data_IF_420937494583
#
_entry.id   IF_420937494583
#
_cell.length_a   1.000
_cell.length_b   1.000
_cell.length_c   1.000
_cell.angle_alpha   90.00
_cell.angle_beta   90.00
_cell.angle_gamma   90.00
#
_symmetry.space_group_name_H-M   'P 1'
#
loop_
_entity.id
_entity.type
_entity.pdbx_description
1 polymer ?
#
# COMPACT_ATOMS: atom_id res chain seq x y z
N UNK A 1 -6.29 -0.68 -15.05
CA UNK A 1 -7.60 -1.74 -14.80
C UNK A 1 -8.42 -2.09 -15.66
N UNK A 2 -8.68 -1.53 -16.46
CA UNK A 2 -9.27 -1.72 -17.96
C UNK A 2 -8.43 -3.15 -18.26
N UNK A 3 -7.55 -3.83 -18.28
CA UNK A 3 -7.19 -4.80 -18.57
C UNK A 3 -7.64 -5.81 -17.60
N UNK A 4 -8.38 -5.51 -16.44
CA UNK A 4 -8.22 -6.74 -15.69
C UNK A 4 -9.46 -7.09 -15.05
N UNK A 5 -10.22 -6.11 -14.88
CA UNK A 5 -12.07 -5.85 -14.73
C UNK A 5 -12.57 -5.34 -16.17
N UNK A 6 -13.91 -5.76 -16.11
CA UNK A 6 -14.91 -5.22 -16.92
C UNK A 6 -15.32 -3.85 -16.08
N UNK A 7 -15.41 -4.26 -14.76
CA UNK A 7 -16.34 -3.02 -14.01
C UNK A 7 -16.29 -3.38 -12.92
N UNK A 8 -16.79 -2.67 -11.63
CA UNK A 8 -16.65 -2.68 -10.01
C UNK A 8 -18.10 -1.47 -9.88
N UNK A 9 -18.79 -2.56 -8.18
CA UNK A 9 -20.02 -2.00 -8.16
C UNK A 9 -19.18 -1.83 -6.73
N UNK A 10 -19.72 -0.62 -5.91
CA UNK A 10 -19.67 -0.58 -4.42
C UNK A 10 -20.76 -0.41 -3.33
N UNK A 11 -20.72 -1.38 -2.63
CA UNK A 11 -22.00 -1.31 -1.59
C UNK A 11 -21.78 -0.88 0.22
N UNK A 12 -22.09 0.39 0.51
CA UNK A 12 -21.93 0.17 1.81
C UNK A 12 -23.39 -0.69 2.60
N UNK A 13 -22.73 -1.94 3.61
CA UNK A 13 -23.56 -2.87 3.90
C UNK A 13 -24.54 -2.33 4.96
N UNK A 14 -25.86 -2.53 4.70
CA UNK A 14 -27.11 -2.36 5.70
C UNK A 14 -27.07 -3.45 6.74
N UNK A 15 -27.78 -2.78 7.59
CA UNK A 15 -27.85 -4.23 8.42
C UNK A 15 -29.47 -5.50 8.21
N UNK A 16 -29.38 -5.34 6.98
CA UNK A 16 -30.28 -6.59 6.47
C UNK A 16 -29.44 -7.30 6.03
N UNK A 17 -28.33 -6.90 5.76
CA UNK A 17 -27.08 -7.41 4.53
C UNK A 17 -26.75 -8.32 5.09
N UNK A 18 -26.40 -7.99 6.62
CA UNK A 18 -25.41 -8.82 7.45
C UNK A 18 -25.84 -9.31 8.59
N UNK A 19 -26.87 -8.80 9.30
CA UNK A 19 -27.60 -9.41 10.36
C UNK A 19 -28.43 -10.37 9.82
N UNK A 20 -28.04 -11.77 10.58
CA UNK A 20 -28.94 -13.19 10.02
C UNK A 20 -30.17 -13.28 11.51
N UNK A 21 -29.96 -12.17 11.99
CA UNK A 21 -31.47 -12.24 12.66
C UNK A 21 -32.63 -11.31 12.06
N UNK A 22 -31.92 -10.36 11.06
CA UNK A 22 -33.43 -9.48 10.02
C UNK A 22 -32.99 -10.21 8.90
N UNK A 23 -32.11 -10.79 8.62
CA UNK A 23 -32.52 -11.37 6.96
C UNK A 23 -32.01 -12.89 7.50
N UNK A 24 -32.89 -14.22 7.35
CA UNK A 24 -32.56 -15.32 7.20
C UNK A 24 -31.72 -15.92 5.67
N UNK A 25 -31.44 -15.04 4.99
CA UNK A 25 -31.33 -15.32 3.21
C UNK A 25 -30.37 -15.92 2.99
N UNK A 26 -28.89 -15.27 3.32
CA UNK A 26 -27.60 -15.61 3.06
C UNK A 26 -27.47 -14.31 1.77
N UNK A 27 -28.25 -13.16 1.50
CA UNK A 27 -28.10 -12.48 0.73
C UNK A 27 -27.99 -11.23 0.67
N UNK A 28 -27.16 -10.76 -0.31
CA UNK A 28 -27.50 -8.90 -0.61
C UNK A 28 -28.34 -8.53 -1.20
N UNK A 29 -29.21 -7.22 -0.62
CA UNK A 29 -29.84 -6.71 -1.86
C UNK A 29 -29.42 -6.26 -3.19
N UNK A 30 -29.91 -6.20 -3.93
CA UNK A 30 -29.38 -5.96 -5.66
C UNK A 30 -29.22 -4.58 -5.86
N UNK A 31 -28.23 -3.89 -5.30
CA UNK A 31 -28.35 -2.46 -5.87
C UNK A 31 -28.40 -2.05 -7.33
N UNK A 32 -28.52 -0.37 -7.26
CA UNK A 32 -28.24 -0.46 -8.81
C UNK A 32 -27.11 -0.62 -9.69
N UNK A 33 -25.92 -0.36 -8.82
CA UNK A 33 -24.72 -0.79 -9.23
C UNK A 33 -24.32 -3.09 -9.71
N UNK A 34 -25.17 -3.29 -8.86
CA UNK A 34 -25.43 -4.60 -9.13
C UNK A 34 -25.74 -4.82 -10.23
N UNK A 35 -26.93 -4.56 -10.57
CA UNK A 35 -27.29 -4.11 -11.82
C UNK A 35 -26.81 -3.95 -13.06
N UNK A 36 -26.10 -2.46 -12.66
CA UNK A 36 -25.58 -2.20 -14.23
C UNK A 36 -23.98 -3.25 -14.72
N UNK A 37 -23.38 -3.42 -12.77
CA UNK A 37 -21.95 -4.53 -13.32
C UNK A 37 -22.66 -5.60 -13.78
N UNK A 38 -23.68 -6.16 -13.47
CA UNK A 38 -24.09 -7.64 -13.79
C UNK A 38 -25.05 -8.06 -14.61
N UNK A 39 -25.62 -7.11 -15.06
CA UNK A 39 -26.87 -6.88 -15.90
C UNK A 39 -27.84 -7.60 -15.64
N UNK A 40 -29.31 -7.70 -16.52
CA UNK A 40 -30.58 -8.53 -15.83
C UNK A 40 -30.26 -9.43 -15.75
N UNK A 41 -30.84 -10.54 -14.94
CA UNK A 41 -30.53 -12.10 -14.90
C UNK A 41 -31.46 -12.92 -15.77
N UNK A 42 -31.65 -13.93 -16.29
CA UNK A 42 -32.93 -14.49 -16.70
C UNK A 42 -32.84 -15.73 -16.17
N UNK A 43 -33.52 -15.89 -15.00
CA UNK A 43 -33.35 -17.21 -14.41
C UNK A 43 -31.84 -17.22 -13.09
N UNK A 44 -31.30 -18.22 -13.24
CA UNK A 44 -30.11 -17.93 -12.13
C UNK A 44 -29.32 -18.29 -12.39
N UNK A 45 -28.38 -17.03 -12.69
CA UNK A 45 -27.12 -16.90 -13.05
C UNK A 45 -25.54 -17.37 -12.29
N UNK A 46 -25.29 -18.16 -11.88
CA UNK A 46 -24.22 -18.40 -10.86
C UNK A 46 -22.70 -18.26 -11.53
N UNK A 47 -21.62 -17.12 -10.18
CA UNK A 47 -20.91 -16.80 -11.22
C UNK A 47 -19.45 -16.56 -10.00
N UNK A 48 -18.25 -17.89 -10.63
CA UNK A 48 -17.15 -18.07 -9.57
C UNK A 48 -17.02 -16.91 -9.37
N UNK A 49 -16.54 -16.75 -8.03
CA UNK A 49 -16.01 -15.98 -6.72
C UNK A 49 -15.14 -16.23 -5.85
N UNK A 50 -14.41 -14.97 -5.59
CA UNK A 50 -12.81 -15.20 -4.85
C UNK A 50 -14.08 -13.88 -3.76
N UNK A 51 -13.64 -14.37 -2.47
CA UNK A 51 -13.90 -13.39 -1.34
C UNK A 51 -12.98 -13.30 -0.17
N UNK A 52 -12.92 -12.40 0.52
CA UNK A 52 -12.41 -11.85 1.61
C UNK A 52 -13.34 -10.61 2.42
N UNK A 53 -12.61 -10.85 3.69
CA UNK A 53 -13.23 -9.47 4.58
C UNK A 53 -11.70 -9.23 5.15
N UNK A 54 -11.50 -7.87 5.01
CA UNK A 54 -10.41 -6.88 4.86
C UNK A 54 -10.51 -5.86 6.38
N UNK A 55 -9.59 -5.98 7.50
CA UNK A 55 -9.71 -4.87 8.33
C UNK A 55 -8.00 -4.46 8.80
N UNK A 56 -7.92 -3.50 9.38
CA UNK A 56 -6.21 -3.23 10.02
C UNK A 56 -5.78 -4.29 10.50
N UNK A 57 -6.61 -5.03 11.26
CA UNK A 57 -6.04 -6.20 12.47
C UNK A 57 -5.36 -7.27 11.82
N UNK A 58 -5.36 -7.27 10.71
CA UNK A 58 -5.19 -8.33 9.70
C UNK A 58 -2.90 -8.21 10.18
N UNK A 59 -2.61 -9.48 10.22
CA UNK A 59 -1.04 -9.24 10.21
C UNK A 59 -0.43 -9.63 8.98
N UNK A 60 -1.31 -10.43 8.34
CA UNK A 60 -1.13 -11.24 6.76
C UNK A 60 -2.33 -10.97 6.08
N UNK A 61 -1.91 -10.57 4.27
CA UNK A 61 -3.47 -10.72 3.84
C UNK A 61 -3.94 -11.74 3.64
N UNK A 62 -5.17 -11.72 3.91
CA UNK A 62 -5.99 -13.16 3.83
C UNK A 62 -6.38 -13.96 2.33
N UNK A 63 -5.94 -15.09 2.41
CA UNK A 63 -6.61 -16.33 1.27
C UNK A 63 -7.86 -15.60 1.03
N UNK A 64 -7.72 -15.45 -0.43
CA UNK A 64 -9.04 -15.19 -1.20
C UNK A 64 -9.95 -16.58 -1.26
N UNK A 65 -10.62 -16.70 -0.21
CA UNK A 65 -11.93 -18.09 -0.36
C UNK A 65 -12.85 -18.13 -1.77
N UNK A 66 -12.34 -19.18 -2.21
CA UNK A 66 -13.35 -19.72 -3.73
C UNK A 66 -14.90 -20.42 -3.02
N UNK A 67 -15.65 -19.34 -4.22
CA UNK A 67 -16.87 -20.31 -3.92
C UNK A 67 -17.85 -19.50 -5.30
N UNK A 68 -19.36 -19.49 -5.15
CA UNK A 68 -20.05 -19.01 -6.05
C UNK A 68 -21.02 -18.06 -5.26
N UNK A 69 -21.00 -17.36 -6.11
CA UNK A 69 -22.26 -16.13 -5.68
C UNK A 69 -23.54 -16.81 -6.94
N UNK A 70 -25.27 -16.18 -6.94
CA UNK A 70 -25.92 -16.35 -7.54
C UNK A 70 -26.53 -14.85 -7.70
N UNK A 71 -26.89 -14.54 -8.42
CA UNK A 71 -27.12 -13.83 -9.07
C UNK A 71 -28.77 -13.66 -10.18
N UNK A 72 -30.03 -13.54 -9.26
CA UNK A 72 -31.10 -13.24 -9.89
C UNK A 72 -32.44 -12.99 -9.46
N UNK A 73 -33.34 -12.55 -10.03
CA UNK A 73 -34.54 -11.49 -9.40
C UNK A 73 -35.61 -12.74 -8.72
N UNK A 74 -35.84 -12.30 -7.45
CA UNK A 74 -36.72 -12.92 -6.60
C UNK A 74 -38.27 -12.89 -6.93
N UNK A 75 -38.35 -12.10 -7.96
CA UNK A 75 -40.01 -11.62 -8.16
C UNK A 75 -39.78 -12.17 -9.76
N UNK A 76 -38.88 -13.26 -10.48
CA UNK A 76 -39.16 -12.92 -11.55
C UNK A 76 -40.94 -13.92 -11.84
N UNK A 77 -40.78 -14.65 -11.37
CA UNK A 77 -42.66 -15.61 -11.52
C UNK A 77 -43.55 -14.26 -10.96
N UNK A 78 -43.26 -13.37 -10.54
CA UNK A 78 -44.43 -12.39 -10.29
C UNK A 78 -44.63 -10.67 -10.86
N UNK A 79 -45.22 -11.48 -11.99
CA UNK A 79 -45.72 -10.24 -13.21
C UNK A 79 -46.10 -8.71 -12.03
N UNK A 80 -46.41 -9.23 -11.38
CA UNK A 80 -47.48 -7.50 -10.45
C UNK A 80 -46.58 -6.99 -9.65
N UNK A 81 -45.86 -6.86 -9.48
CA UNK A 81 -44.40 -6.81 -8.79
C UNK A 81 -43.03 -6.27 -9.53
N UNK A 82 -42.66 -5.03 -9.23
CA UNK A 82 -41.54 -4.80 -10.11
C UNK A 82 -40.54 -5.61 -9.74
N UNK A 83 -39.41 -5.75 -10.46
CA UNK A 83 -38.03 -6.88 -10.07
C UNK A 83 -37.51 -6.56 -8.83
N UNK A 84 -37.23 -7.89 -7.92
CA UNK A 84 -36.17 -7.17 -7.15
C UNK A 84 -35.09 -8.34 -7.16
N UNK A 85 -33.76 -7.72 -7.46
CA UNK A 85 -32.67 -8.69 -7.65
C UNK A 85 -32.06 -8.93 -6.41
N UNK A 86 -31.30 -10.44 -5.96
CA UNK A 86 -30.53 -10.89 -5.21
C UNK A 86 -29.09 -10.95 -5.52
N UNK A 87 -28.09 -10.79 -4.92
CA UNK A 87 -26.80 -11.64 -4.72
C UNK A 87 -26.92 -12.76 -3.87
N UNK A 88 -27.23 -13.90 -3.76
CA UNK A 88 -26.84 -14.76 -2.89
C UNK A 88 -25.83 -15.52 -2.70
N UNK A 89 -24.83 -15.65 -1.62
CA UNK A 89 -23.83 -16.23 -1.01
C UNK A 89 -23.96 -17.51 -0.44
N UNK A 90 -23.14 -18.22 -0.87
CA UNK A 90 -23.39 -19.94 0.03
C UNK A 90 -23.24 -19.60 1.41
N UNK A 91 -23.00 -20.90 1.92
CA UNK A 91 -23.59 -21.08 4.01
C UNK A 91 -21.83 -21.09 4.25
N UNK A 92 -20.74 -21.92 3.45
CA UNK A 92 -19.91 -22.11 3.05
C UNK A 92 -18.28 -20.52 3.51
N UNK A 93 -19.31 -19.69 2.98
CA UNK A 93 -18.60 -18.06 2.90
C UNK A 93 -19.08 -17.45 3.94
N UNK A 94 -19.41 -17.75 4.88
CA UNK A 94 -20.38 -17.48 6.50
C UNK A 94 -19.42 -16.97 7.44
N UNK A 95 -18.18 -17.48 7.33
CA UNK A 95 -16.82 -17.30 8.13
C UNK A 95 -16.27 -15.53 7.53
N UNK A 96 -16.60 -15.47 6.27
CA UNK A 96 -16.39 -13.82 5.87
C UNK A 96 -17.94 -13.36 6.34
N UNK A 97 -18.71 -13.45 5.51
CA UNK A 97 -19.93 -12.61 6.16
C UNK A 97 -20.06 -12.40 7.62
N UNK A 98 -19.81 -13.07 8.50
CA UNK A 98 -19.80 -12.91 9.98
C UNK A 98 -19.08 -12.16 10.88
N UNK A 99 -17.52 -12.00 9.74
CA UNK A 99 -17.10 -10.32 10.55
C UNK A 99 -17.45 -9.47 9.98
N UNK A 100 -18.55 -9.41 9.19
CA UNK A 100 -19.22 -8.19 8.27
C UNK A 100 -19.97 -7.33 9.44
N UNK A 101 -20.05 -6.00 9.55
CA UNK A 101 -21.04 -5.29 10.25
C UNK A 101 -21.73 -3.97 9.45
N UNK A 102 -23.09 -3.82 9.72
CA UNK A 102 -23.42 -2.84 9.07
C UNK A 102 -22.84 -1.22 8.69
N UNK A 103 -22.72 -0.86 7.53
CA UNK A 103 -21.78 0.23 7.41
C UNK A 103 -20.23 0.05 7.02
N UNK A 104 -19.66 -1.67 6.93
CA UNK A 104 -18.82 -1.36 5.94
C UNK A 104 -18.85 -1.61 4.67
N UNK A 105 -18.21 -1.92 4.05
CA UNK A 105 -18.05 -1.39 2.67
C UNK A 105 -17.75 -2.79 1.93
N UNK A 106 -18.39 -3.05 1.04
CA UNK A 106 -18.28 -4.51 0.12
C UNK A 106 -18.36 -3.34 -1.20
N UNK A 107 -17.26 -4.32 -1.98
CA UNK A 107 -16.06 -3.89 -3.29
C UNK A 107 -16.88 -5.77 -4.08
N UNK A 108 -17.36 -5.24 -5.09
CA UNK A 108 -17.55 -6.25 -6.04
C UNK A 108 -16.68 -5.67 -7.76
N UNK A 109 -15.77 -6.73 -7.95
CA UNK A 109 -15.73 -6.50 -9.13
C UNK A 109 -15.46 -8.07 -10.17
N UNK A 110 -15.76 -7.29 -11.73
CA UNK A 110 -16.31 -8.50 -12.58
C UNK A 110 -14.82 -8.64 -13.41
N UNK A 111 -14.18 -9.73 -13.35
CA UNK A 111 -12.85 -9.72 -14.30
C UNK A 111 -13.54 -9.86 -15.13
N UNK A 112 -12.13 -9.95 -16.68
CA UNK A 112 -12.22 -9.96 -18.15
C UNK A 112 -12.97 -11.64 -17.82
N UNK A 113 -12.84 -12.82 -17.41
CA UNK A 113 -13.39 -14.24 -17.83
C UNK A 113 -14.27 -14.00 -17.24
N UNK A 114 -14.81 -13.38 -16.64
CA UNK A 114 -16.50 -13.23 -15.69
C UNK A 114 -16.65 -13.33 -14.84
N UNK A 115 -15.08 -14.11 -13.98
CA UNK A 115 -15.31 -13.67 -12.26
C UNK A 115 -15.81 -13.34 -11.61
N UNK A 116 -15.95 -13.41 -10.58
CA UNK A 116 -16.19 -12.40 -9.45
C UNK A 116 -14.91 -12.19 -8.45
N UNK A 117 -14.75 -10.82 -8.03
CA UNK A 117 -13.86 -10.75 -6.77
C UNK A 117 -15.02 -10.15 -6.00
N UNK A 118 -15.10 -10.43 -4.83
CA UNK A 118 -15.93 -9.79 -3.76
C UNK A 118 -14.90 -9.36 -2.22
N UNK A 119 -15.00 -8.04 -1.89
CA UNK A 119 -14.20 -8.11 -1.03
C UNK A 119 -15.12 -6.88 0.21
N UNK A 120 -15.11 -7.08 1.13
CA UNK A 120 -15.51 -6.66 2.19
C UNK A 120 -14.61 -5.62 3.38
N UNK A 121 -14.72 -4.58 3.28
CA UNK A 121 -13.73 -3.85 3.67
C UNK A 121 -14.53 -2.81 5.44
N UNK A 122 -13.80 -3.19 6.55
CA UNK A 122 -13.89 -2.65 7.57
C UNK A 122 -14.44 -1.28 7.96
N UNK A 123 -15.55 -0.21 7.98
CA UNK A 123 -15.71 0.69 8.32
C UNK A 123 -14.53 1.74 8.68
N UNK A 124 -14.20 2.92 8.18
CA UNK A 124 -12.88 3.66 9.57
C UNK A 124 -11.69 2.85 9.13
N UNK A 125 -11.61 1.69 8.57
CA UNK A 125 -9.88 1.25 8.35
C UNK A 125 -9.09 1.79 7.21
N UNK A 126 -7.57 1.47 7.75
CA UNK A 126 -6.76 2.07 6.42
C UNK A 126 -7.03 1.38 5.22
N UNK A 127 -7.53 0.01 5.04
CA UNK A 127 -7.42 -0.47 4.03
C UNK A 127 -8.51 -0.28 3.03
N UNK A 128 -10.12 -0.09 3.78
CA UNK A 128 -11.27 0.31 2.91
C UNK A 128 -10.93 2.47 2.22
N UNK A 129 -9.68 3.01 2.79
CA UNK A 129 -9.25 4.41 2.28
C UNK A 129 -8.61 3.93 0.87
N UNK A 130 -7.81 2.78 1.32
CA UNK A 130 -6.47 2.59 0.27
C UNK A 130 -7.35 1.92 -0.97
N UNK A 131 -8.42 0.77 -0.79
CA UNK A 131 -9.01 0.33 -2.07
C UNK A 131 -9.78 1.87 -2.50
N UNK A 132 -10.82 2.33 -1.89
CA UNK A 132 -11.41 3.69 -2.42
C UNK A 132 -10.30 4.49 -3.18
N UNK A 133 -9.11 4.66 -2.96
CA UNK A 133 -7.97 5.34 -3.42
C UNK A 133 -7.83 4.38 -5.07
N UNK A 134 -7.23 2.99 -4.88
CA UNK A 134 -7.15 2.14 -6.14
C UNK A 134 -8.34 2.20 -6.90
N UNK A 135 -9.39 2.37 -6.39
CA UNK A 135 -10.70 2.08 -7.69
C UNK A 135 -11.14 3.64 -7.51
N UNK A 136 -10.69 4.65 -6.93
CA UNK A 136 -10.63 5.95 -7.43
C UNK A 136 -12.59 6.52 -6.95
N UNK A 137 -13.15 5.65 -5.97
CA UNK A 137 -13.85 5.76 -5.14
C UNK A 137 -14.38 6.87 -4.43
N UNK A 138 -15.46 7.81 -4.69
CA UNK A 138 -15.11 9.27 -3.82
C UNK A 138 -16.05 8.70 -2.61
N UNK A 139 -14.92 9.68 -1.62
CA UNK A 139 -15.65 9.46 0.37
C UNK A 139 -16.88 10.53 0.19
N UNK A 140 -18.29 9.06 -0.10
CA UNK A 140 -19.27 10.47 -0.07
C UNK A 140 -20.19 9.26 1.12
N UNK A 141 -20.38 9.88 2.59
CA UNK A 141 -21.00 8.98 3.56
C UNK A 141 -22.40 8.33 2.98
N UNK A 142 -22.80 8.48 1.74
CA UNK A 142 -24.45 8.47 1.54
C UNK A 142 -24.37 7.42 0.69
N UNK A 143 -23.52 6.53 0.06
CA UNK A 143 -23.92 6.04 -1.27
C UNK A 143 -22.84 5.53 -2.10
N UNK A 144 -22.78 4.18 -1.79
CA UNK A 144 -23.43 3.60 -3.64
C UNK A 144 -22.99 3.98 -4.80
N UNK A 145 -21.54 3.47 -5.20
CA UNK A 145 -21.77 3.50 -7.01
C UNK A 145 -20.45 2.88 -6.94
N UNK A 146 -20.53 2.77 -8.02
CA UNK A 146 -20.57 2.93 -9.63
C UNK A 146 -19.77 1.67 -10.55
N UNK A 147 -20.51 1.43 -11.54
CA UNK A 147 -20.12 0.62 -12.05
C UNK A 147 -19.82 1.61 -13.39
N UNK A 148 -18.22 1.65 -13.22
CA UNK A 148 -17.58 2.81 -14.33
C UNK A 148 -17.19 1.94 -15.12
N UNK A 149 -17.61 2.18 -16.63
CA UNK A 149 -16.82 1.58 -17.59
C UNK A 149 -15.26 2.25 -17.57
N UNK A 150 -14.22 1.25 -17.30
CA UNK A 150 -13.36 1.22 -16.76
C UNK A 150 -12.31 1.54 -17.69
N UNK A 151 -12.60 2.26 -19.23
CA UNK A 151 -12.01 2.62 -20.05
C UNK A 151 -11.39 4.34 -19.42
N UNK A 152 -9.73 3.99 -19.41
CA UNK A 152 -8.55 5.05 -19.28
C UNK A 152 -8.27 5.42 -18.07
N UNK A 153 -7.94 4.67 -16.58
CA UNK A 153 -7.17 5.53 -15.87
C UNK A 153 -6.29 4.09 -15.82
N UNK A 154 -4.88 4.12 -16.24
CA UNK A 154 -3.99 3.30 -15.50
C UNK A 154 -4.28 3.06 -14.18
N UNK A 155 -4.06 2.05 -13.35
CA UNK A 155 -4.61 2.20 -11.68
C UNK A 155 -3.11 3.04 -11.53
N UNK A 156 -3.25 3.61 -10.59
CA UNK A 156 -2.21 4.38 -9.78
C UNK A 156 -1.11 3.58 -9.61
N UNK A 157 -0.19 3.47 -10.18
CA UNK A 157 1.38 2.31 -10.29
C UNK A 157 2.20 3.06 -9.25
N UNK A 158 1.52 3.22 -7.68
CA UNK A 158 2.63 3.27 -7.14
C UNK A 158 2.92 2.07 -6.21
N UNK A 159 3.40 1.54 -5.61
CA UNK A 159 4.55 0.80 -5.26
C UNK A 159 3.91 0.43 -3.34
N UNK A 160 2.84 1.06 -2.89
CA UNK A 160 1.99 0.94 -1.89
C UNK A 160 0.88 0.17 -2.51
N UNK A 161 0.32 0.51 -3.36
CA UNK A 161 -0.97 -0.43 -4.08
C UNK A 161 -0.68 -1.74 -4.48
N UNK A 162 0.64 -2.32 -4.87
CA UNK A 162 0.85 -3.50 -5.28
C UNK A 162 0.60 -4.70 -4.40
N UNK A 163 0.77 -4.34 -3.12
CA UNK A 163 0.57 -5.56 -2.20
C UNK A 163 -1.35 -5.65 -2.15
N UNK A 164 -1.94 -4.42 -2.35
CA UNK A 164 -3.64 -4.14 -2.37
C UNK A 164 -4.11 -5.54 -3.72
N UNK A 165 -3.55 -4.65 -4.76
CA UNK A 165 -3.74 -5.36 -6.41
C UNK A 165 -3.31 -7.18 -6.34
N UNK A 166 -2.16 -7.63 -5.94
CA UNK A 166 -1.58 -8.73 -5.79
C UNK A 166 -2.54 -9.46 -4.22
N UNK A 167 -3.09 -8.96 -3.29
CA UNK A 167 -4.19 -9.85 -2.36
C UNK A 167 -5.79 -9.55 -3.26
N UNK A 168 -5.86 -8.87 -4.25
CA UNK A 168 -7.09 -8.99 -5.60
C UNK A 168 -6.86 -9.75 -6.46
N UNK A 169 -5.73 -10.52 -6.80
CA UNK A 169 -4.98 -11.24 -7.40
C UNK A 169 -4.63 -10.72 -9.19
N UNK A 170 -5.13 -9.48 -8.83
CA UNK A 170 -4.33 -8.64 -10.11
C UNK A 170 -2.86 -8.31 -9.78
N UNK A 171 -1.81 -9.30 -11.13
CA UNK A 171 -0.82 -8.99 -11.41
C UNK A 171 -0.44 -8.04 -12.09
N UNK A 172 0.03 -6.91 -11.55
CA UNK A 172 0.24 -5.22 -12.94
C UNK A 172 1.89 -5.57 -13.12
N UNK A 173 2.10 -6.04 -14.68
CA UNK A 173 3.36 -6.53 -15.48
C UNK A 173 3.94 -5.33 -15.42
N UNK A 174 4.74 -4.87 -14.90
CA UNK A 174 5.53 -3.57 -14.98
C UNK A 174 6.77 -4.18 -15.42
N UNK A 175 7.31 -4.92 -16.40
CA UNK A 175 8.38 -5.46 -17.04
C UNK A 175 8.30 -4.67 -17.94
N UNK A 176 9.76 -4.12 -18.61
CA UNK A 176 10.12 -3.42 -19.79
C UNK A 176 11.25 -4.37 -20.18
N UNK A 177 11.39 -5.02 -21.30
CA UNK A 177 12.32 -5.25 -22.38
C UNK A 177 14.12 -4.41 -22.62
N UNK A 178 13.74 -3.08 -22.93
CA UNK A 178 14.70 -2.24 -22.45
C UNK A 178 15.46 -2.27 -21.41
N UNK A 179 14.17 -2.26 -20.36
CA UNK A 179 15.21 -2.08 -19.06
C UNK A 179 15.91 -3.24 -18.62
N UNK A 180 15.68 -4.32 -19.03
CA UNK A 180 16.44 -5.59 -18.70
C UNK A 180 17.75 -5.63 -19.85
N UNK A 181 18.19 -5.05 -21.04
CA UNK A 181 18.96 -4.90 -21.01
C UNK A 181 19.91 -4.41 -20.75
N UNK A 182 19.27 -3.22 -20.21
CA UNK A 182 20.56 -2.13 -19.62
C UNK A 182 20.99 -2.76 -18.26
N UNK A 183 20.20 -3.72 -17.67
CA UNK A 183 19.98 -3.75 -15.95
C UNK A 183 20.85 -4.76 -16.25
N UNK A 184 21.48 -6.05 -17.38
CA UNK A 184 22.12 -7.32 -17.55
C UNK A 184 23.17 -6.67 -17.97
N UNK A 185 23.22 -5.69 -19.06
CA UNK A 185 24.77 -5.22 -19.59
C UNK A 185 25.33 -4.54 -17.82
N UNK A 186 24.27 -3.72 -17.21
CA UNK A 186 25.43 -3.32 -15.81
C UNK A 186 25.88 -4.08 -15.02
N UNK A 187 24.86 -5.37 -14.62
CA UNK A 187 24.96 -6.17 -13.27
C UNK A 187 25.31 -7.63 -13.65
N UNK A 188 25.25 -8.29 -15.34
CA UNK A 188 25.55 -9.53 -15.38
C UNK A 188 24.46 -10.21 -15.71
N UNK A 189 24.27 -11.04 -15.62
CA UNK A 189 23.25 -12.12 -15.69
C UNK A 189 22.66 -13.07 -14.34
N UNK A 190 23.80 -13.19 -13.39
CA UNK A 190 23.68 -13.90 -12.41
C UNK A 190 23.82 -13.23 -11.18
N UNK A 191 24.00 -12.14 -11.13
CA UNK A 191 24.49 -11.80 -9.46
C UNK A 191 23.15 -10.56 -8.96
N UNK A 192 22.49 -10.82 -8.30
CA UNK A 192 21.93 -9.88 -7.65
C UNK A 192 22.55 -8.64 -7.45
N UNK A 193 22.45 -7.80 -7.78
CA UNK A 193 23.32 -6.15 -7.51
C UNK A 193 22.42 -5.87 -5.84
N UNK A 194 23.64 -5.37 -5.25
CA UNK A 194 23.48 -4.53 -3.90
C UNK A 194 22.45 -3.78 -4.25
N UNK A 195 21.48 -3.38 -2.91
CA UNK A 195 20.30 -1.96 -2.97
C UNK A 195 21.07 -0.95 -3.04
N UNK A 196 22.39 -0.26 -2.41
CA UNK A 196 23.05 1.16 -2.91
C UNK A 196 23.08 1.16 -4.42
N UNK A 197 23.69 -0.05 -5.10
CA UNK A 197 24.18 0.01 -6.39
C UNK A 197 23.13 0.28 -7.39
N UNK A 198 22.19 -0.61 -7.04
CA UNK A 198 20.72 -0.60 -7.79
C UNK A 198 20.35 0.56 -7.53
N UNK A 199 19.74 1.13 -6.60
CA UNK A 199 19.53 2.31 -6.58
C UNK A 199 20.00 3.53 -7.18
N UNK A 200 21.34 3.63 -6.86
CA UNK A 200 22.06 4.68 -7.77
C UNK A 200 22.11 4.59 -9.59
N UNK A 201 21.98 3.30 -9.87
CA UNK A 201 21.77 3.00 -10.93
C UNK A 201 20.51 3.44 -11.57
N UNK A 202 19.19 2.93 -10.81
CA UNK A 202 17.78 3.47 -10.85
C UNK A 202 17.76 5.27 -10.87
N UNK A 203 18.46 5.87 -9.98
CA UNK A 203 18.47 7.46 -9.88
C UNK A 203 19.40 7.91 -11.36
N UNK A 204 20.28 6.97 -11.94
CA UNK A 204 20.92 7.74 -12.90
C UNK A 204 20.34 7.54 -14.10
N UNK A 205 19.04 7.15 -14.39
CA UNK A 205 18.26 6.04 -15.35
C UNK A 205 16.99 7.54 -15.70
N UNK A 206 16.79 8.15 -14.43
CA UNK A 206 15.62 9.07 -14.49
C UNK A 206 16.34 10.18 -14.80
N UNK A 207 16.30 11.18 -15.73
CA UNK A 207 16.80 12.06 -16.51
C UNK A 207 16.38 13.67 -15.84
N UNK A 208 14.85 13.50 -15.28
CA UNK A 208 14.44 14.98 -14.75
C UNK A 208 14.34 15.35 -13.86
N UNK A 209 14.79 14.28 -12.47
CA UNK A 209 14.67 14.44 -11.55
C UNK A 209 15.65 15.51 -10.80
N UNK A 210 14.56 16.49 -10.09
CA UNK A 210 15.47 17.76 -9.50
C UNK A 210 15.21 17.62 -8.05
N UNK A 211 16.13 16.88 -7.04
CA UNK A 211 16.10 16.54 -5.74
C UNK A 211 16.09 17.87 -4.81
N UNK A 212 16.51 19.11 -5.44
CA UNK A 212 16.39 19.93 -4.31
C UNK A 212 15.61 21.16 -4.66
N UNK A 213 14.52 21.16 -6.31
CA UNK A 213 13.14 22.07 -6.26
C UNK A 213 12.08 21.11 -5.46
N UNK A 214 12.32 19.94 -6.11
CA UNK A 214 11.16 18.70 -5.89
C UNK A 214 11.73 17.20 -5.58
N UNK A 215 11.74 17.54 -4.16
CA UNK A 215 12.35 16.58 -3.77
C UNK A 215 10.86 15.29 -3.27
N UNK A 216 9.62 15.68 -3.42
CA UNK A 216 8.79 14.62 -3.38
C UNK A 216 8.75 14.14 -4.18
N UNK A 217 8.36 14.97 -5.93
CA UNK A 217 8.15 14.17 -6.93
C UNK A 217 9.69 13.55 -7.07
N UNK A 218 10.88 13.94 -7.34
CA UNK A 218 12.12 12.99 -7.24
C UNK A 218 12.04 11.93 -6.70
N UNK A 219 11.51 11.47 -5.16
CA UNK A 219 11.55 10.38 -4.12
C UNK A 219 10.26 9.31 -5.19
N UNK A 220 9.92 10.04 -5.48
CA UNK A 220 8.05 8.85 -6.21
C UNK A 220 9.05 8.67 -7.46
N UNK A 221 9.28 9.46 -8.20
CA UNK A 221 10.29 8.89 -9.35
C UNK A 221 11.17 7.91 -9.37
N UNK A 222 12.25 7.97 -8.49
CA UNK A 222 13.33 7.26 -7.83
C UNK A 222 13.04 5.81 -7.74
N UNK A 223 12.40 5.47 -6.68
CA UNK A 223 11.42 4.48 -6.27
C UNK A 223 10.80 3.61 -7.24
N UNK A 224 9.74 4.50 -7.51
CA UNK A 224 9.18 4.16 -8.62
C UNK A 224 10.05 3.31 -10.06
N UNK A 225 10.73 4.12 -10.14
CA UNK A 225 12.23 3.36 -11.19
C UNK A 225 12.78 1.92 -11.14
N UNK A 226 13.10 2.10 -9.46
CA UNK A 226 13.90 0.95 -8.93
C UNK A 226 13.05 -0.22 -8.90
N UNK A 227 12.04 0.34 -8.43
CA UNK A 227 10.84 -0.92 -8.39
C UNK A 227 10.63 -1.61 -9.45
N UNK A 228 10.51 -0.88 -10.82
CA UNK A 228 10.08 -0.90 -11.74
C UNK A 228 11.23 -2.10 -12.94
N UNK A 229 12.14 -1.31 -12.49
CA UNK A 229 13.65 -2.30 -12.64
C UNK A 229 13.52 -3.62 -11.55
N UNK A 230 13.41 -3.23 -10.78
CA UNK A 230 13.84 -4.67 -9.71
C UNK A 230 12.80 -5.80 -10.56
N UNK A 231 11.35 -5.14 -10.23
CA UNK A 231 10.21 -6.14 -10.90
C UNK A 231 10.83 -7.34 -12.72
N UNK A 232 11.09 -6.37 -13.14
CA UNK A 232 12.03 -6.63 -14.43
C UNK A 232 13.09 -8.03 -13.96
N UNK A 233 13.71 -7.36 -13.57
CA UNK A 233 14.93 -8.06 -13.27
C UNK A 233 14.78 -9.48 -12.23
N UNK A 234 13.55 -9.53 -11.51
CA UNK A 234 13.09 -10.50 -10.38
C UNK A 234 12.38 -11.56 -11.78
N UNK A 235 11.52 -10.97 -12.55
CA UNK A 235 10.64 -12.09 -13.70
C UNK A 235 11.89 -12.63 -14.65
N UNK A 236 12.40 -11.96 -14.77
CA UNK A 236 13.78 -12.55 -15.99
C UNK A 236 14.34 -13.72 -14.85
N UNK A 237 15.15 -13.88 -13.85
CA UNK A 237 15.25 -14.46 -12.79
C UNK A 237 14.77 -15.53 -12.13
N UNK A 238 13.83 -15.36 -12.28
CA UNK A 238 12.83 -16.39 -11.27
C UNK A 238 12.25 -17.27 -12.42
N UNK A 239 11.88 -16.78 -13.68
CA UNK A 239 11.47 -17.53 -15.05
C UNK A 239 12.15 -18.66 -15.51
N UNK A 240 13.64 -19.09 -15.14
CA UNK A 240 14.56 -19.68 -15.32
C UNK A 240 14.42 -20.97 -14.48
N UNK A 241 14.32 -20.48 -12.98
CA UNK A 241 13.92 -21.78 -11.74
C UNK A 241 12.89 -22.19 -11.93
N UNK A 242 11.75 -21.14 -12.50
CA UNK A 242 10.21 -22.04 -13.03
C UNK A 242 10.14 -22.76 -13.67
N UNK A 243 10.60 -22.25 -14.79
CA UNK A 243 10.87 -22.88 -16.34
C UNK A 243 11.95 -24.26 -16.27
N UNK A 244 12.41 -24.63 -15.15
CA UNK A 244 13.25 -25.84 -15.31
C UNK A 244 12.38 -26.49 -13.93
N UNK A 245 10.98 -26.45 -13.87
CA UNK A 245 10.33 -27.08 -12.60
C UNK A 245 10.74 -27.27 -11.34
N UNK A 246 9.58 -28.03 -10.17
CA UNK A 246 10.31 -28.29 -8.94
C UNK A 246 10.47 -29.49 -9.12
N UNK A 247 11.23 -30.26 -9.69
CA UNK A 247 11.26 -31.90 -9.37
C UNK A 247 12.65 -32.19 -8.22
N UNK A 248 12.84 -33.10 -7.71
CA UNK A 248 13.72 -33.69 -7.12
C UNK A 248 14.45 -35.13 -7.87
N UNK A 249 15.56 -35.48 -7.34
CA UNK A 249 16.63 -36.24 -8.02
C UNK A 249 16.10 -37.58 -9.11
N UNK A 250 14.62 -37.63 -8.09
CA UNK A 250 13.80 -38.98 -8.94
C UNK A 250 12.57 -38.60 -9.39
N UNK A 251 12.83 -36.98 -10.02
CA UNK A 251 11.19 -36.87 -11.03
C UNK A 251 10.44 -36.51 -9.95
N UNK A 252 10.44 -36.56 -8.65
CA UNK A 252 8.83 -36.39 -7.62
C UNK A 252 8.90 -34.97 -8.00
N UNK A 253 7.68 -34.13 -8.03
CA UNK A 253 7.19 -32.78 -7.16
C UNK A 253 7.88 -32.36 -5.72
N UNK A 254 8.81 -31.36 -6.36
CA UNK A 254 9.59 -30.69 -4.82
C UNK A 254 8.86 -29.78 -4.32
N UNK A 255 7.80 -30.12 -3.77
CA UNK A 255 7.01 -28.90 -3.16
C UNK A 255 7.58 -27.76 -2.30
N UNK A 256 9.05 -28.25 -1.36
CA UNK A 256 9.84 -27.82 -0.45
C UNK A 256 10.26 -26.77 -1.27
N UNK A 257 11.22 -27.21 -2.38
CA UNK A 257 11.80 -26.38 -2.90
C UNK A 257 11.28 -25.75 -3.88
N UNK A 258 9.59 -25.33 -4.16
CA UNK A 258 8.96 -24.29 -4.58
C UNK A 258 8.64 -22.85 -3.78
N UNK A 259 8.51 -23.54 -2.26
CA UNK A 259 7.68 -22.98 -1.14
C UNK A 259 9.58 -22.34 -0.58
N UNK A 260 10.35 -22.58 -0.46
CA UNK A 260 11.73 -21.97 -0.15
C UNK A 260 11.98 -21.00 -1.20
N UNK A 261 11.90 -21.60 -2.49
CA UNK A 261 12.11 -20.29 -3.58
C UNK A 261 10.72 -18.93 -3.25
N UNK A 262 9.51 -19.24 -3.26
CA UNK A 262 8.38 -18.11 -3.11
C UNK A 262 9.15 -17.55 -1.66
N UNK A 263 9.16 -17.55 -0.36
CA UNK A 263 9.50 -16.71 0.54
C UNK A 263 10.69 -16.70 0.34
N UNK A 264 12.00 -16.94 -0.56
CA UNK A 264 12.85 -16.23 -1.19
C UNK A 264 12.44 -14.76 -1.38
N UNK A 265 11.67 -15.12 -2.57
CA UNK A 265 11.01 -13.67 -3.19
C UNK A 265 10.18 -12.93 -2.50
N UNK A 266 9.47 -13.08 -1.47
CA UNK A 266 8.68 -12.19 -0.89
C UNK A 266 9.78 -12.00 0.51
N UNK A 267 10.75 -12.31 0.90
CA UNK A 267 11.42 -11.75 1.69
C UNK A 267 12.11 -10.55 0.98
N UNK A 268 13.26 -10.90 -0.06
CA UNK A 268 13.50 -10.00 -1.23
C UNK A 268 12.98 -9.04 -1.49
N UNK A 269 11.71 -8.97 -1.57
CA UNK A 269 10.64 -7.64 -2.13
C UNK A 269 10.79 -6.69 -0.81
N UNK A 270 10.45 -7.64 0.30
CA UNK A 270 10.39 -6.50 1.75
C UNK A 270 11.32 -5.71 2.15
N UNK A 271 13.12 -6.78 1.83
CA UNK A 271 13.84 -6.23 2.60
C UNK A 271 14.25 -5.30 1.33
N UNK A 272 14.01 -5.26 -0.01
CA UNK A 272 14.51 -4.13 -1.00
C UNK A 272 13.83 -3.20 -0.96
N UNK A 273 12.28 -3.05 -0.67
CA UNK A 273 11.78 -2.06 -0.71
C UNK A 273 12.20 -0.71 0.28
N UNK A 274 12.17 -1.46 1.50
CA UNK A 274 12.98 -0.44 2.78
C UNK A 274 14.30 -0.14 2.43
N UNK A 275 15.25 -0.64 2.38
CA UNK A 275 16.31 -0.11 1.98
C UNK A 275 16.53 0.84 0.94
N UNK A 276 15.72 0.79 -0.44
CA UNK A 276 15.77 1.24 -1.71
C UNK A 276 15.40 2.62 -1.06
N UNK A 277 14.20 2.97 -0.57
CA UNK A 277 13.42 3.93 0.19
C UNK A 277 14.31 4.56 0.97
N UNK A 278 15.01 4.29 1.87
CA UNK A 278 16.48 4.64 2.63
C UNK A 278 17.60 5.18 1.85
N UNK A 279 17.88 4.48 0.76
CA UNK A 279 18.86 4.89 -0.29
C UNK A 279 18.46 6.28 -0.66
N UNK A 280 16.91 6.40 -1.30
CA UNK A 280 16.51 7.61 -2.26
C UNK A 280 16.53 8.98 -1.26
N UNK A 281 15.69 8.66 -0.06
CA UNK A 281 16.09 9.83 1.17
C UNK A 281 17.10 9.98 1.79
N UNK A 282 18.55 9.53 1.18
CA UNK A 282 19.55 9.71 2.05
C UNK A 282 20.34 10.54 0.87
N UNK A 283 19.69 10.01 -0.21
CA UNK A 283 20.91 10.71 -1.46
C UNK A 283 19.96 12.42 -1.53
N UNK A 284 18.99 12.41 -1.61
CA UNK A 284 17.64 13.39 -1.40
C UNK A 284 18.16 14.86 -0.43
N UNK A 285 18.51 14.37 0.86
CA UNK A 285 19.11 14.86 2.18
C UNK A 285 20.73 15.27 1.77
N UNK A 286 21.16 14.71 1.19
CA UNK A 286 22.78 14.74 0.98
C UNK A 286 22.71 16.20 -0.11
N UNK A 287 21.89 15.60 -1.03
CA UNK A 287 21.75 16.90 -2.48
C UNK A 287 21.32 18.21 -1.64
N UNK A 288 20.81 18.37 -0.79
CA UNK A 288 20.07 19.15 0.07
C UNK A 288 20.90 20.08 0.86
N UNK A 289 22.19 19.52 0.98
CA UNK A 289 23.42 19.97 2.29
C UNK A 289 22.88 19.21 4.04
N UNK A 290 21.69 18.84 4.17
CA UNK A 290 21.69 18.12 5.81
C UNK A 290 22.62 17.24 5.99
N UNK A 291 22.85 17.82 7.24
CA UNK A 291 23.61 16.93 8.19
C UNK A 291 22.80 15.79 9.03
N UNK A 292 23.03 14.30 8.46
CA UNK A 292 22.46 12.85 9.22
C UNK A 292 23.05 12.14 9.69
N UNK A 293 22.96 11.00 10.42
CA UNK A 293 23.53 10.04 10.20
C UNK A 293 22.37 8.97 10.60
N UNK A 294 22.80 7.45 9.73
CA UNK A 294 21.67 6.81 9.62
C UNK A 294 22.26 5.49 9.94
N UNK A 295 21.15 5.09 10.66
CA UNK A 295 20.82 3.60 11.83
C UNK A 295 22.27 3.86 12.90
N UNK A 296 21.83 4.68 13.99
CA UNK A 296 22.81 4.62 14.76
C UNK A 296 22.32 4.45 16.35
N UNK A 297 22.69 3.53 16.80
CA UNK A 297 22.04 3.13 18.34
C UNK A 297 21.97 4.76 19.04
N UNK A 298 20.85 4.46 19.76
CA UNK A 298 20.86 5.78 20.54
C UNK A 298 20.72 5.24 22.00
N UNK A 299 19.12 4.65 22.19
CA UNK A 299 19.30 4.02 23.80
C UNK A 299 18.77 1.94 23.07
N UNK A 300 19.72 1.75 24.41
CA UNK A 300 19.78 0.16 24.24
C UNK A 300 20.46 -0.16 22.97
N UNK A 301 18.90 -1.14 21.79
CA UNK A 301 19.49 -1.46 20.92
C UNK A 301 18.95 -1.00 19.43
N UNK A 302 18.12 0.29 19.91
CA UNK A 302 17.26 1.11 18.73
C UNK A 302 17.98 1.97 17.88
N UNK A 303 17.53 2.09 17.12
CA UNK A 303 18.37 2.87 15.95
C UNK A 303 17.18 3.09 14.68
N UNK A 304 17.00 4.33 14.82
CA UNK A 304 16.48 5.13 13.88
C UNK A 304 17.08 5.34 12.37
N UNK A 305 16.29 5.21 11.47
CA UNK A 305 16.69 5.23 10.28
C UNK A 305 17.60 6.81 9.64
N UNK A 306 17.00 7.70 10.27
CA UNK A 306 17.89 8.87 10.18
C UNK A 306 17.83 9.26 11.34
N UNK A 307 19.11 10.32 12.11
CA UNK A 307 19.07 10.92 13.40
C UNK A 307 20.03 12.28 12.76
N UNK A 308 19.67 13.55 13.41
CA UNK A 308 19.59 14.74 12.78
C UNK A 308 20.28 15.90 14.02
N UNK A 309 21.09 16.26 14.08
CA UNK A 309 22.24 16.53 12.96
C UNK A 309 23.07 15.74 12.92
N UNK A 310 23.51 15.05 14.11
CA UNK A 310 24.71 13.82 14.68
C UNK A 310 24.36 12.98 15.83
N UNK A 311 25.09 11.90 16.11
CA UNK A 311 24.76 10.87 16.68
C UNK A 311 25.66 11.85 17.77
N UNK A 312 26.45 12.90 17.64
CA UNK A 312 27.45 13.60 18.64
C UNK A 312 26.42 14.65 19.48
N UNK A 313 25.83 15.14 19.11
CA UNK A 313 24.79 15.81 19.24
C UNK A 313 23.41 15.16 20.22
N UNK A 314 23.06 14.26 19.60
CA UNK A 314 22.33 13.45 19.93
C UNK A 314 23.06 12.90 21.52
N UNK A 315 23.84 12.26 21.49
CA UNK A 315 24.60 12.11 22.71
C UNK A 315 25.13 12.92 23.86
N UNK A 316 24.88 14.37 23.47
CA UNK A 316 25.79 15.20 24.28
C UNK A 316 23.78 15.92 24.93
N UNK A 317 23.97 16.25 26.27
CA UNK A 317 23.01 16.12 27.25
C UNK A 317 23.28 17.92 27.01
N UNK A 318 24.18 18.47 27.28
CA UNK A 318 24.04 20.06 27.23
C UNK A 318 23.59 20.37 25.58
N UNK A 319 22.91 19.84 23.97
CA UNK A 319 22.80 20.26 23.65
C UNK A 319 21.50 19.97 23.40
N UNK A 320 20.23 21.44 23.29
CA UNK A 320 19.06 21.19 23.11
C UNK A 320 18.25 20.01 22.27
N UNK A 321 17.39 19.38 23.00
CA UNK A 321 16.61 19.22 22.30
C UNK A 321 15.42 18.86 21.31
N UNK A 322 15.45 20.15 21.55
CA UNK A 322 14.69 20.95 19.87
C UNK A 322 15.38 21.19 19.01
N UNK A 323 16.54 21.13 19.15
CA UNK A 323 17.24 21.21 17.49
C UNK A 323 17.79 19.70 17.33
N UNK A 324 17.19 18.70 17.96
CA UNK A 324 17.07 17.21 17.57
C UNK A 324 16.28 17.03 16.27
N UNK A 325 15.88 16.08 15.47
CA UNK A 325 15.27 15.43 14.42
C UNK A 325 15.65 14.08 14.56
N UNK A 326 14.59 13.05 14.68
CA UNK A 326 15.04 11.71 13.77
C UNK A 326 13.64 11.58 12.11
N UNK A 327 14.03 10.81 11.79
CA UNK A 327 13.16 10.23 10.79
C UNK A 327 12.99 8.68 10.58
N UNK A 328 11.66 8.14 10.98
CA UNK A 328 11.75 6.83 10.34
C UNK A 328 11.16 6.62 8.81
N UNK A 329 11.46 5.85 8.23
CA UNK A 329 10.95 5.36 7.16
C UNK A 329 10.58 3.69 7.00
N UNK A 330 9.39 3.64 6.47
CA UNK A 330 8.53 2.73 6.07
C UNK A 330 7.65 2.73 4.77
N UNK A 331 7.93 1.60 4.01
CA UNK A 331 7.27 1.84 2.95
C UNK A 331 5.42 1.15 3.09
N UNK A 332 5.31 0.46 4.14
CA UNK A 332 3.65 0.32 4.22
C UNK A 332 4.08 0.28 5.61
N UNK A 333 2.87 0.79 6.66
CA UNK A 333 2.99 1.30 8.01
C UNK A 333 1.72 0.13 8.45
N UNK A 334 1.55 -0.71 8.44
CA UNK A 334 0.11 -0.75 9.66
C UNK A 334 0.62 -0.79 11.40
N UNK A 335 0.43 -1.83 11.82
CA UNK A 335 0.80 -1.60 13.45
C UNK A 335 2.31 -0.62 12.96
N UNK A 336 3.48 -1.16 12.36
CA UNK A 336 5.10 -0.54 12.81
C UNK A 336 5.44 0.35 13.18
N UNK A 337 4.39 1.50 13.13
CA UNK A 337 4.63 2.96 13.03
C UNK A 337 4.83 3.24 14.67
N UNK A 338 4.09 2.26 15.87
CA UNK A 338 4.31 2.36 17.10
C UNK A 338 5.56 2.23 17.74
N UNK A 339 6.51 1.27 16.58
CA UNK A 339 7.68 1.04 16.67
C UNK A 339 8.83 2.11 16.61
N UNK A 340 8.31 3.17 15.78
CA UNK A 340 9.23 4.55 15.64
C UNK A 340 8.86 5.47 17.29
N UNK A 341 8.08 5.12 18.02
CA UNK A 341 7.61 5.59 18.77
C UNK A 341 8.77 5.38 20.45
N UNK A 342 9.25 4.50 20.23
CA UNK A 342 10.33 4.23 21.24
C UNK A 342 11.75 4.57 21.09
N UNK A 343 12.14 5.22 19.84
CA UNK A 343 13.38 5.48 18.96
C UNK A 343 13.57 6.86 19.29
N UNK A 344 14.99 7.60 19.75
CA UNK A 344 15.34 8.25 19.85
C UNK A 344 14.42 9.14 21.08
N UNK A 345 14.66 8.99 22.41
CA UNK A 345 13.91 9.05 23.25
C UNK A 345 14.16 10.65 24.02
N UNK A 346 14.82 11.21 23.36
CA UNK A 346 15.43 12.82 23.47
C UNK A 346 14.61 13.28 22.76
N UNK A 347 14.30 12.85 21.96
CA UNK A 347 13.52 13.97 20.72
C UNK A 347 12.11 13.29 20.61
N UNK A 348 11.59 14.63 21.56
CA UNK A 348 9.53 14.78 21.82
C UNK A 348 8.51 14.57 20.40
N UNK A 349 9.01 15.08 19.07
CA UNK A 349 8.39 14.86 18.22
C UNK A 349 8.84 13.78 17.23
N UNK A 350 8.32 12.91 16.92
CA UNK A 350 8.98 11.69 15.87
C UNK A 350 8.68 12.19 14.82
N UNK A 351 9.17 11.89 13.61
CA UNK A 351 8.68 11.73 12.16
C UNK A 351 9.28 10.40 11.41
N UNK A 352 7.94 9.90 10.50
CA UNK A 352 8.10 9.05 10.15
C UNK A 352 7.58 9.47 8.54
N UNK A 353 8.30 8.88 7.41
CA UNK A 353 8.00 9.21 6.20
C UNK A 353 7.61 7.42 5.73
N UNK A 354 6.52 7.75 4.89
CA UNK A 354 6.11 6.43 4.10
C UNK A 354 5.48 6.97 3.06
N UNK A 355 5.32 5.68 2.02
CA UNK A 355 4.74 6.18 0.67
C UNK A 355 3.59 5.51 0.76
N UNK A 356 2.47 5.33 1.27
CA UNK A 356 1.86 4.86 1.62
C UNK A 356 0.48 5.51 0.97
N UNK A 357 -0.83 5.62 0.35
CA UNK A 357 -1.78 6.44 -0.15
C UNK A 357 -2.43 7.11 0.62
N UNK A 358 -2.73 6.44 1.65
CA UNK A 358 -3.93 6.62 2.47
C UNK A 358 -4.17 5.88 3.95
N UNK A 359 -4.31 6.62 4.85
CA UNK A 359 -4.09 6.18 5.62
C UNK A 359 -5.45 6.74 6.79
N UNK A 360 -6.49 5.72 7.54
CA UNK A 360 -7.48 5.78 8.22
C UNK A 360 -7.50 7.06 9.14
N UNK A 361 -8.47 7.87 9.39
CA UNK A 361 -8.35 9.33 10.09
C UNK A 361 -8.14 8.85 11.79
N UNK A 362 -8.67 7.41 12.31
CA UNK A 362 -8.31 7.35 13.58
C UNK A 362 -6.84 6.64 13.64
N UNK A 363 -6.53 6.41 12.73
CA UNK A 363 -5.02 5.41 12.56
C UNK A 363 -3.68 7.38 13.02
N UNK A 364 -4.52 8.04 12.39
CA UNK A 364 -3.49 9.36 12.02
C UNK A 364 -4.00 10.08 13.29
N UNK A 365 -5.57 10.21 13.99
CA UNK A 365 -5.05 10.89 15.24
C UNK A 365 -4.48 9.98 16.08
N UNK A 366 -4.68 8.49 16.33
CA UNK A 366 -4.05 8.06 17.11
C UNK A 366 -1.68 8.95 17.02
N UNK A 367 -1.83 9.03 15.75
CA UNK A 367 -0.45 8.85 15.29
C UNK A 367 -0.42 10.89 15.85
N UNK A 368 -1.27 11.53 15.97
CA UNK A 368 -0.74 12.89 16.29
C UNK A 368 -1.15 12.52 18.05
N UNK A 369 -2.00 12.22 18.60
CA UNK A 369 -1.90 11.91 20.53
C UNK A 369 0.05 11.95 20.72
N UNK A 370 0.26 10.49 19.64
CA UNK A 370 1.76 10.47 20.20
C UNK A 370 3.17 10.90 20.17
N UNK A 371 2.70 12.23 19.46
CA UNK A 371 3.18 13.51 18.62
C UNK A 371 4.22 12.53 18.14
N UNK A 372 3.66 11.98 16.97
CA UNK A 372 3.93 10.86 15.74
C UNK A 372 3.55 12.29 14.58
N UNK A 373 4.27 12.69 13.80
CA UNK A 373 4.15 13.38 12.59
C UNK A 373 4.66 12.60 11.02
N UNK A 374 3.37 12.63 9.91
CA UNK A 374 3.83 11.76 8.49
C UNK A 374 4.96 12.71 7.84
N UNK A 375 5.74 12.39 7.32
CA UNK A 375 6.40 13.31 5.99
C UNK A 375 5.48 11.83 5.06
N UNK A 376 4.91 12.67 3.88
CA UNK A 376 4.25 11.74 2.90
C UNK A 376 4.26 12.60 1.47
N UNK A 377 4.96 12.61 0.80
CA UNK A 377 5.14 12.81 -0.71
C UNK A 377 3.46 13.82 -1.12
N UNK A 378 3.76 14.75 -1.41
CA UNK A 378 2.55 15.98 -1.56
C UNK A 378 1.74 14.95 -2.70
N UNK A 379 2.31 14.28 -4.16
CA UNK A 379 1.62 13.68 -4.71
C UNK A 379 0.74 12.60 -3.80
N UNK A 380 0.59 12.14 -2.95
CA UNK A 380 -0.28 11.25 -2.51
C UNK A 380 -1.10 12.21 -1.50
N UNK A 381 -0.94 13.43 -1.16
CA UNK A 381 -2.12 14.21 0.12
C UNK A 381 -3.43 14.41 -0.98
N UNK A 382 -3.65 14.41 -1.84
CA UNK A 382 -4.81 15.09 -2.38
C UNK A 382 -5.95 13.91 -2.76
N UNK A 383 -5.61 12.31 -2.77
CA UNK A 383 -6.38 11.22 -3.34
C UNK A 383 -6.90 10.66 -2.12
N UNK A 384 -5.90 10.48 -0.82
CA UNK A 384 -5.84 9.35 -0.05
C UNK A 384 -6.10 9.53 1.21
N UNK A 385 -6.33 11.40 1.49
CA UNK A 385 -6.41 12.45 2.67
C UNK A 385 -7.48 12.96 2.86
N UNK A 386 -7.98 13.11 4.30
CA UNK A 386 -9.23 13.92 4.22
C UNK A 386 -8.66 15.91 4.22
N UNK A 387 -8.98 16.84 3.91
CA UNK A 387 -8.33 18.40 4.07
C UNK A 387 -8.00 17.92 5.87
N UNK A 388 -8.67 17.70 6.62
CA UNK A 388 -7.95 17.74 7.84
C UNK A 388 -6.92 17.15 8.20
N UNK A 389 -6.55 15.81 7.51
CA UNK A 389 -5.29 15.17 7.79
C UNK A 389 -4.33 15.69 6.77
N UNK A 390 -4.43 16.64 5.33
CA UNK A 390 -3.65 17.56 4.88
C UNK A 390 -2.94 18.47 5.59
N UNK A 391 -4.23 19.00 6.60
CA UNK A 391 -3.41 19.89 6.84
C UNK A 391 -2.12 19.58 7.92
N UNK A 392 -2.08 18.31 8.44
CA UNK A 392 -0.98 17.96 9.34
C UNK A 392 -0.03 17.01 8.65
N UNK A 393 -0.17 16.86 7.59
CA UNK A 393 0.69 16.26 6.94
C UNK A 393 2.41 17.23 6.57
N UNK A 394 3.51 16.58 6.20
CA UNK A 394 4.39 17.54 5.67
C UNK A 394 4.62 16.62 4.10
N UNK A 395 5.36 17.39 3.40
CA UNK A 395 5.94 17.14 2.38
C UNK A 395 7.71 16.40 2.67
N UNK A 396 7.88 15.89 2.07
CA UNK A 396 9.55 15.99 1.98
C UNK A 396 10.25 17.29 2.09
N UNK A 397 9.90 17.86 1.37
CA UNK A 397 10.41 19.29 0.95
C UNK A 397 9.71 19.97 2.20
N UNK A 398 8.79 20.30 3.01
CA UNK A 398 8.56 20.81 4.33
C UNK A 398 9.67 20.35 5.46
N UNK A 399 9.32 18.94 5.52
CA UNK A 399 10.51 18.22 6.56
C UNK A 399 12.09 18.55 6.50
N UNK A 400 12.56 18.84 5.37
CA UNK A 400 13.85 19.29 5.08
C UNK A 400 13.96 20.69 5.34
N UNK A 401 13.12 21.54 5.32
CA UNK A 401 13.24 23.22 5.88
C UNK A 401 13.22 23.03 6.98
N UNK A 402 12.18 22.17 7.82
CA UNK A 402 11.87 22.14 9.60
C UNK A 402 13.27 21.65 10.00
N UNK A 403 14.26 20.49 9.02
CA UNK A 403 15.41 20.25 9.95
C UNK A 403 16.56 21.27 9.54
N UNK A 404 16.46 21.61 8.43
CA UNK A 404 17.39 23.15 8.62
C UNK A 404 17.16 24.30 9.34
N UNK A 405 16.06 24.74 9.37
CA UNK A 405 15.56 25.59 10.74
C UNK A 405 15.96 25.54 11.74
N UNK A 406 16.22 23.95 12.03
CA UNK A 406 16.35 23.70 13.30
C UNK A 406 18.54 23.14 13.48
N UNK A 407 19.15 23.08 12.29
CA UNK A 407 20.11 23.00 12.44
C UNK A 407 20.71 24.72 12.35
N UNK A 408 20.48 25.52 11.67
CA UNK A 408 21.01 26.98 11.61
C UNK A 408 20.54 27.03 13.09
N UNK A 409 19.43 27.29 13.64
CA UNK A 409 19.37 27.82 15.26
C UNK A 409 20.23 26.90 16.13
N UNK A 410 20.63 25.98 16.08
CA UNK A 410 21.62 25.05 17.06
C UNK A 410 22.82 25.29 16.82
N UNK A 411 23.64 25.41 15.48
CA UNK A 411 24.60 26.34 15.46
C UNK A 411 24.99 27.48 15.77
N UNK A 412 23.89 28.93 15.71
CA UNK A 412 23.78 29.84 16.66
C UNK A 412 24.07 30.10 17.33
N UNK A 413 23.22 28.77 18.20
CA UNK A 413 23.62 28.68 19.75
C UNK A 413 24.89 28.01 20.45
N UNK A 414 25.53 27.38 19.48
CA UNK A 414 26.90 26.93 19.62
C UNK A 414 27.76 28.22 19.64
N UNK A 415 27.65 28.93 18.65
CA UNK A 415 28.63 30.34 18.46
C UNK A 415 28.16 30.74 19.35
N UNK A 416 27.09 31.31 19.87
CA UNK A 416 27.00 32.38 21.13
C UNK A 416 27.45 31.94 22.64
N UNK A 417 27.48 30.66 23.00
CA UNK A 417 28.43 29.83 24.26
C UNK A 417 29.83 29.70 23.90
N UNK A 418 30.14 30.16 22.94
CA UNK A 418 31.94 30.29 23.18
C UNK A 418 32.25 31.63 22.68
N UNK A 419 31.17 32.28 22.63
CA UNK A 419 31.97 34.09 22.56
C UNK A 419 31.63 34.53 23.58
#
# INVERSE_FOLDING_TARGET
MGDYFKGFAVKVLADVDVNKLSSNQHEFNGSRAFRELLGTPHGKKYLPTRMAYLDDDLEELPELFETFLTWYDARESNAARGPEFRLLYRAEADHIINRAAAGDTLFLAEEENGNLILVIAKKGSTILRQLQWVFDVQHTDDVLFVATDMGMQAPREEIASEELLALLGIDVDLTDDGLLDSILRRFGEKLWPSTPEFSAYARSVVKHADPVRDPDGTLMQWVGMEHRMFRTLEKYRISESIADGFLDAEGVVDVEGFLKLSLSVHNRRKARAGLSLEEHISTILKTNDISFVKKTKTEGKKEPDFLFPSKAAYGDLGFPSQFLTMLGSKTSLKDRWRQVLNEANRIPQKHLLTLQPAISEDQTAEMQAENLRLVIPRALHGAGFTPAQQGWLLGLDDFILEVRAREIAGTHLEQAVLA
#
